data_IF_346951292129
#
_entry.id   IF_346951292129
#
_cell.length_a   1.000
_cell.length_b   1.000
_cell.length_c   1.000
_cell.angle_alpha   90.00
_cell.angle_beta   90.00
_cell.angle_gamma   90.00
#
_symmetry.space_group_name_H-M   'P 1'
#
loop_
_entity.id
_entity.type
_entity.pdbx_description
1 polymer ?
#
# COMPACT_ATOMS: atom_id res chain seq x y z
N UNK A 1 -16.34 -4.93 8.32
CA UNK A 1 -16.55 -6.20 7.40
C UNK A 1 -17.58 -5.80 6.16
N UNK A 2 -16.99 -5.04 5.46
CA UNK A 2 -17.77 -4.33 4.82
C UNK A 2 -17.24 -5.25 2.86
N UNK A 3 -16.18 -5.87 2.89
CA UNK A 3 -15.76 -6.08 1.57
C UNK A 3 -15.87 -8.32 0.68
N UNK A 4 -16.60 -8.84 1.51
CA UNK A 4 -17.24 -9.41 0.67
C UNK A 4 -18.89 -9.52 0.28
N UNK A 5 -19.40 -9.26 0.40
CA UNK A 5 -20.96 -8.65 -0.41
C UNK A 5 -20.71 -7.80 -1.33
N UNK A 6 -20.97 -8.54 -2.53
CA UNK A 6 -21.02 -7.73 -4.31
C UNK A 6 -21.62 -6.35 -4.45
N UNK A 7 -21.43 -5.42 -3.57
CA UNK A 7 -21.78 -4.13 -3.25
C UNK A 7 -20.23 -3.05 -3.93
N UNK A 8 -21.13 -2.38 -4.71
CA UNK A 8 -19.79 -1.24 -4.98
C UNK A 8 -19.73 -0.20 -3.72
N UNK A 9 -18.54 0.07 -3.20
CA UNK A 9 -18.34 1.04 -2.69
C UNK A 9 -18.24 2.87 -2.87
N UNK A 10 -18.98 3.69 -1.98
CA UNK A 10 -18.70 5.22 -1.61
C UNK A 10 -17.94 5.44 -0.53
N UNK A 11 -17.07 5.68 -0.81
CA UNK A 11 -15.94 6.20 0.41
C UNK A 11 -15.61 7.27 0.12
N UNK A 12 -15.04 8.32 1.55
CA UNK A 12 -15.13 9.90 1.72
C UNK A 12 -13.55 9.57 0.54
N UNK A 13 -13.20 11.35 0.09
CA UNK A 13 -11.99 11.31 -0.18
C UNK A 13 -10.67 11.94 0.89
N UNK A 14 -10.50 10.95 1.67
CA UNK A 14 -9.13 10.79 2.95
C UNK A 14 -8.04 10.54 2.45
N UNK A 15 -6.79 10.01 2.20
CA UNK A 15 -5.64 10.18 2.06
C UNK A 15 -5.37 9.08 2.49
N UNK A 16 -4.67 8.08 1.45
CA UNK A 16 -4.99 6.64 1.34
C UNK A 16 -5.85 5.89 0.61
N UNK A 17 -7.07 6.43 -0.06
CA UNK A 17 -8.31 5.72 -0.51
C UNK A 17 -8.21 6.24 -1.46
N UNK A 18 -7.13 6.88 -2.71
CA UNK A 18 -7.07 6.93 -3.92
C UNK A 18 -7.26 5.84 -4.94
N UNK A 19 -6.69 4.91 -4.41
CA UNK A 19 -6.50 3.46 -5.37
C UNK A 19 -8.10 2.79 -5.46
N UNK A 20 -9.34 3.41 -4.60
CA UNK A 20 -10.86 2.99 -4.91
C UNK A 20 -10.84 3.78 -6.45
N UNK A 21 -10.72 5.22 -6.40
CA UNK A 21 -10.59 5.54 -8.25
C UNK A 21 -9.57 5.20 -9.07
N UNK A 22 -8.27 4.85 -8.98
CA UNK A 22 -7.50 4.46 -9.94
C UNK A 22 -8.06 3.25 -10.36
N UNK A 23 -8.39 2.38 -9.41
CA UNK A 23 -8.82 0.84 -9.73
C UNK A 23 -9.87 0.92 -10.32
N UNK A 24 -11.51 1.42 -10.16
CA UNK A 24 -12.27 1.92 -10.60
C UNK A 24 -13.58 0.56 -9.80
N UNK A 25 -13.51 0.76 -7.97
CA UNK A 25 -13.69 -0.21 -7.62
C UNK A 25 -15.03 0.72 -7.38
N UNK A 26 -15.22 2.22 -6.70
CA UNK A 26 -16.11 3.00 -6.31
C UNK A 26 -15.91 4.43 -6.62
N UNK A 27 -17.07 5.50 -6.18
CA UNK A 27 -16.91 6.61 -6.00
C UNK A 27 -16.38 7.44 -4.68
N UNK A 28 -15.23 8.40 -4.52
CA UNK A 28 -14.78 8.88 -3.97
C UNK A 28 -15.31 10.38 -3.93
N UNK A 29 -16.24 10.63 -2.47
CA UNK A 29 -16.67 12.12 -2.02
C UNK A 29 -16.36 12.99 -1.56
N UNK A 30 -16.12 14.15 -1.24
CA UNK A 30 -15.85 15.32 -0.52
C UNK A 30 -16.44 14.26 1.33
N UNK A 31 -15.31 14.74 1.94
CA UNK A 31 -15.62 14.45 3.54
C UNK A 31 -16.79 15.63 3.61
N UNK A 32 -17.48 15.17 4.28
CA UNK A 32 -18.49 16.08 4.95
C UNK A 32 -19.76 16.49 4.29
N UNK A 33 -19.72 16.25 2.93
CA UNK A 33 -20.68 16.61 1.53
C UNK A 33 -21.63 15.31 1.57
N UNK A 34 -23.22 15.86 2.63
CA UNK A 34 -23.97 14.77 2.03
C UNK A 34 -24.63 15.39 0.92
N UNK A 35 -24.72 16.12 0.07
CA UNK A 35 -25.06 16.13 -0.83
C UNK A 35 -24.77 15.68 -2.05
N UNK A 36 -23.13 15.44 -2.01
CA UNK A 36 -22.58 15.31 -3.24
C UNK A 36 -22.62 13.09 -2.50
N UNK A 37 -22.47 12.81 -1.17
CA UNK A 37 -22.93 11.32 -1.44
C UNK A 37 -24.46 10.70 -2.16
N UNK A 38 -25.24 11.95 -1.37
CA UNK A 38 -26.72 11.03 -2.41
C UNK A 38 -26.79 11.08 -4.03
N UNK A 39 -26.17 12.74 -4.12
CA UNK A 39 -25.40 12.19 -5.85
C UNK A 39 -24.88 11.01 -6.25
N UNK A 40 -23.72 10.42 -5.41
CA UNK A 40 -22.99 9.36 -6.07
C UNK A 40 -24.18 8.10 -5.71
N UNK A 41 -25.02 8.07 -4.51
CA UNK A 41 -25.79 7.04 -4.32
C UNK A 41 -26.67 6.50 -5.49
N UNK A 42 -27.47 8.37 -6.02
CA UNK A 42 -28.37 8.36 -7.13
C UNK A 42 -27.25 7.94 -8.06
N UNK A 43 -26.39 8.10 -8.96
CA UNK A 43 -25.46 7.64 -9.98
C UNK A 43 -25.59 6.09 -9.80
N UNK A 44 -24.96 5.51 -8.51
CA UNK A 44 -25.09 4.10 -8.88
C UNK A 44 -26.01 3.29 -9.16
N UNK A 45 -27.43 3.70 -8.39
CA UNK A 45 -28.51 3.11 -8.34
C UNK A 45 -29.09 3.69 -10.05
N UNK A 46 -29.07 4.80 -10.65
CA UNK A 46 -29.40 4.67 -12.28
C UNK A 46 -28.90 3.80 -12.88
N UNK A 47 -27.42 3.24 -12.56
CA UNK A 47 -26.96 2.53 -13.44
C UNK A 47 -26.64 1.16 -13.03
N UNK A 48 -27.13 0.14 -12.97
CA UNK A 48 -26.77 -1.18 -11.81
C UNK A 48 -25.90 -1.96 -12.86
N UNK A 49 -25.84 -1.91 -14.14
CA UNK A 49 -24.86 -2.74 -14.39
C UNK A 49 -23.52 -1.96 -14.63
N UNK A 50 -23.25 -0.93 -14.57
CA UNK A 50 -21.71 -0.69 -14.17
C UNK A 50 -21.43 -0.61 -12.35
N UNK A 51 -22.07 -0.55 -12.00
CA UNK A 51 -22.30 -0.85 -10.02
C UNK A 51 -21.83 -1.87 -10.02
N UNK A 52 -22.64 -3.14 -10.64
CA UNK A 52 -22.05 -4.61 -10.57
C UNK A 52 -20.82 -4.61 -11.25
N UNK A 53 -20.33 -4.68 -12.38
CA UNK A 53 -18.84 -4.57 -12.94
C UNK A 53 -18.10 -3.85 -11.95
N UNK A 54 -18.00 -2.53 -11.32
CA UNK A 54 -17.29 -1.87 -10.22
C UNK A 54 -17.34 -2.89 -8.99
N UNK A 55 -18.56 -3.57 -8.64
CA UNK A 55 -18.48 -3.92 -7.44
C UNK A 55 -17.12 -5.72 -7.63
N UNK A 56 -18.14 -6.27 -8.67
CA UNK A 56 -16.89 -7.32 -8.89
C UNK A 56 -15.28 -6.91 -9.27
N UNK A 57 -15.09 -5.92 -9.62
CA UNK A 57 -13.57 -5.34 -9.60
C UNK A 57 -13.41 -5.12 -8.07
N UNK A 58 -14.11 -4.79 -7.16
CA UNK A 58 -13.87 -4.25 -6.24
C UNK A 58 -13.30 -5.37 -5.07
N UNK A 59 -14.10 -6.80 -5.47
CA UNK A 59 -14.14 -8.19 -5.02
C UNK A 59 -12.81 -9.01 -5.23
N UNK A 60 -12.62 -9.26 -6.60
CA UNK A 60 -11.37 -9.63 -7.32
C UNK A 60 -9.98 -8.64 -6.32
N UNK A 61 -10.29 -7.54 -6.12
CA UNK A 61 -8.80 -6.80 -5.79
C UNK A 61 -9.20 -6.92 -4.10
N UNK A 62 -9.61 -7.27 -3.41
CA UNK A 62 -10.02 -7.50 -2.16
C UNK A 62 -9.10 -8.91 -1.93
N UNK A 63 -9.76 -9.71 -2.60
CA UNK A 63 -9.45 -11.11 -2.35
C UNK A 63 -8.15 -11.53 -2.94
N UNK A 64 -7.35 -10.69 -3.87
CA UNK A 64 -5.87 -10.60 -4.14
C UNK A 64 -5.13 -9.52 -3.52
N UNK A 65 -5.61 -8.31 -2.80
CA UNK A 65 -4.42 -7.35 -2.01
C UNK A 65 -4.74 -7.28 -0.27
N UNK A 66 -5.81 -7.44 0.38
CA UNK A 66 -6.70 -7.58 0.95
C UNK A 66 -6.66 -9.11 2.44
N UNK A 67 -6.73 -10.02 1.54
CA UNK A 67 -6.38 -11.41 2.47
C UNK A 67 -5.16 -11.26 3.15
N UNK A 68 -5.58 -12.00 4.24
CA UNK A 68 -4.48 -12.45 5.05
C UNK A 68 -3.43 -13.35 4.67
N UNK A 69 -3.45 -13.71 3.58
CA UNK A 69 -2.66 -14.70 3.01
C UNK A 69 -1.98 -13.39 2.06
N UNK A 70 -2.37 -12.49 1.85
CA UNK A 70 -1.56 -11.57 0.45
C UNK A 70 -0.81 -10.44 1.49
N UNK A 71 -1.48 -10.03 2.61
CA UNK A 71 -0.85 -9.29 3.79
C UNK A 71 0.34 -9.97 4.70
N UNK A 72 0.23 -11.16 4.87
CA UNK A 72 1.51 -12.00 5.40
C UNK A 72 2.47 -11.83 4.20
N UNK A 73 2.31 -12.36 2.64
CA UNK A 73 3.39 -12.54 1.73
C UNK A 73 3.65 -11.11 1.72
N UNK A 74 3.52 -9.50 1.84
CA UNK A 74 4.11 -8.79 1.75
C UNK A 74 5.10 -8.37 3.00
N UNK A 75 4.17 -8.60 4.09
CA UNK A 75 5.45 -8.50 5.52
C UNK A 75 6.47 -9.32 5.43
N UNK A 76 6.60 -10.76 4.57
CA UNK A 76 7.73 -11.40 4.87
C UNK A 76 8.21 -11.09 3.41
N UNK A 77 7.68 -10.65 2.77
CA UNK A 77 9.28 -10.08 0.89
C UNK A 77 9.47 -8.43 1.88
N UNK A 78 9.27 -7.91 2.98
CA UNK A 78 9.85 -6.51 3.33
C UNK A 78 10.68 -6.95 4.56
N UNK A 79 10.59 -7.95 5.73
CA UNK A 79 11.59 -8.43 6.39
C UNK A 79 12.79 -9.29 5.46
N UNK A 80 12.12 -9.71 4.66
CA UNK A 80 13.57 -10.10 3.46
C UNK A 80 14.40 -9.48 2.82
N UNK A 81 13.82 -8.27 2.43
CA UNK A 81 14.25 -7.14 1.43
C UNK A 81 15.14 -6.05 2.88
N UNK A 82 14.94 -5.97 3.98
CA UNK A 82 15.29 -5.49 5.44
C UNK A 82 16.44 -6.32 5.36
N UNK A 83 16.34 -7.77 5.48
CA UNK A 83 17.41 -8.50 5.77
C UNK A 83 18.32 -8.70 4.74
N UNK A 84 18.02 -8.47 3.26
CA UNK A 84 19.57 -8.47 2.10
C UNK A 84 19.65 -6.77 2.32
N UNK A 85 19.23 -5.80 2.72
CA UNK A 85 19.98 -4.51 2.93
C UNK A 85 20.98 -4.16 3.88
N UNK A 86 20.29 -4.85 5.17
CA UNK A 86 21.13 -4.68 6.26
C UNK A 86 22.48 -5.31 6.48
N UNK A 87 22.55 -6.25 5.21
CA UNK A 87 23.88 -7.21 4.71
C UNK A 87 24.83 -6.48 3.98
N UNK A 88 24.03 -6.22 3.04
CA UNK A 88 25.32 -4.75 2.12
C UNK A 88 25.66 -3.83 3.16
N UNK A 89 24.64 -3.20 3.96
CA UNK A 89 25.52 -2.42 4.48
C UNK A 89 26.64 -2.41 5.83
N UNK A 90 26.14 -3.64 6.49
CA UNK A 90 26.84 -4.21 7.85
C UNK A 90 28.26 -4.72 6.50
N UNK A 91 28.22 -5.20 5.56
CA UNK A 91 29.91 -5.84 4.94
C UNK A 91 30.05 -3.98 4.80
N UNK A 92 30.28 -3.35 4.25
CA UNK A 92 30.41 -2.15 4.43
C UNK A 92 31.20 -0.90 5.50
N UNK A 93 30.77 -1.47 6.28
CA UNK A 93 30.43 -0.89 7.53
C UNK A 93 32.41 -1.92 8.23
N UNK A 94 31.78 -3.02 7.75
CA UNK A 94 33.18 -3.91 8.68
C UNK A 94 34.77 -3.74 7.47
N UNK A 95 34.99 -3.09 6.94
CA UNK A 95 35.89 -2.86 6.00
C UNK A 95 36.52 -1.52 6.10
N UNK A 96 36.36 -0.97 6.93
CA UNK A 96 37.35 0.17 7.08
C UNK A 96 38.54 -0.45 8.15
N UNK A 97 39.62 -1.09 7.40
CA UNK A 97 40.75 -1.51 8.06
C UNK A 97 41.19 -0.58 8.70
N UNK A 98 41.49 -0.54 10.47
CA UNK A 98 42.42 0.29 11.30
C UNK A 98 43.81 0.60 10.50
N UNK A 99 44.62 -0.28 9.40
CA UNK A 99 45.91 -0.26 9.36
C UNK A 99 46.04 0.98 8.72
N UNK A 100 45.30 2.22 8.58
CA UNK A 100 45.34 3.82 8.12
C UNK A 100 45.98 4.50 8.76
N UNK A 101 46.08 4.26 10.63
CA UNK A 101 45.98 5.21 11.79
C UNK A 101 46.97 4.57 12.28
N UNK A 102 47.60 3.17 12.24
CA UNK A 102 48.96 2.96 13.02
C UNK A 102 50.27 2.80 12.50
N UNK A 103 50.49 2.83 10.95
CA UNK A 103 51.74 3.85 10.11
C UNK A 103 52.06 4.84 10.51
N UNK A 104 51.06 6.29 11.35
CA UNK A 104 51.53 7.42 11.43
C UNK A 104 52.43 7.48 12.85
N UNK A 105 52.31 6.97 13.38
CA UNK A 105 52.74 6.52 15.15
C UNK A 105 54.32 6.26 15.57
N UNK A 106 54.95 5.60 14.23
CA UNK A 106 56.20 5.01 13.98
C UNK A 106 57.57 5.45 13.79
N UNK A 107 57.68 6.65 13.53
CA UNK A 107 58.84 7.45 13.36
C UNK A 107 59.03 9.31 14.54
N UNK A 108 58.97 8.93 15.33
CA UNK A 108 59.46 10.01 16.48
C UNK A 108 60.02 9.13 17.71
N UNK A 109 61.10 8.48 17.85
CA UNK A 109 62.60 8.17 18.72
C UNK A 109 63.64 8.33 18.22
#
# INVERSE_FOLDING_TARGET
MCAWHRLSVIASRIPGLEFIEEKKLGILVTPEDPVELAKAAVHLLKAPEKTKEMALRGQAYVRENCSWSAVARRVMNLCEEVRSTNFEVRKKTLVTPCISLCEKRGRHV
#
